data_IF_771794086240
#
_entry.id   IF_771794086240
#
_cell.length_a   1.000
_cell.length_b   1.000
_cell.length_c   1.000
_cell.angle_alpha   90.00
_cell.angle_beta   90.00
_cell.angle_gamma   90.00
#
_symmetry.space_group_name_H-M   'P 1'
#
loop_
_entity.id
_entity.type
_entity.pdbx_description
1 polymer ?
#
# COMPACT_ATOMS: atom_id res chain seq x y z
N UNK A 1 -12.73 11.33 -13.32
CA UNK A 1 -11.22 11.99 -12.91
C UNK A 1 -10.54 12.85 -14.64
N UNK A 2 -10.52 14.02 -14.44
CA UNK A 2 -9.88 14.61 -15.62
C UNK A 2 -8.41 14.35 -16.07
N UNK A 3 -8.17 13.66 -17.28
CA UNK A 3 -6.97 13.16 -17.91
C UNK A 3 -6.17 14.05 -17.99
N UNK A 4 -6.36 15.51 -18.54
CA UNK A 4 -5.04 16.05 -18.58
C UNK A 4 -4.35 16.73 -17.17
N UNK A 5 -5.29 16.91 -16.01
CA UNK A 5 -4.91 17.57 -14.50
C UNK A 5 -4.01 15.77 -14.23
N UNK A 6 -4.34 14.74 -14.29
CA UNK A 6 -3.18 13.55 -14.21
C UNK A 6 -2.24 13.37 -14.93
N UNK A 7 -2.22 13.91 -16.24
CA UNK A 7 -1.32 13.35 -17.30
C UNK A 7 -0.05 14.63 -17.82
N UNK A 8 -0.34 16.20 -17.58
CA UNK A 8 -0.32 17.26 -17.92
C UNK A 8 1.33 17.49 -16.03
N UNK A 9 1.93 16.80 -16.09
CA UNK A 9 2.69 17.02 -15.06
C UNK A 9 3.67 18.13 -15.32
N UNK A 10 3.67 19.12 -16.39
CA UNK A 10 4.28 20.19 -16.23
C UNK A 10 3.23 21.04 -15.27
N UNK A 11 2.06 21.55 -16.18
CA UNK A 11 1.04 22.84 -15.55
C UNK A 11 0.66 22.10 -13.97
N UNK A 12 0.57 21.14 -13.55
CA UNK A 12 -0.03 20.35 -12.70
C UNK A 12 0.93 19.15 -11.63
N UNK A 13 1.60 19.77 -10.21
CA UNK A 13 1.94 18.77 -9.61
C UNK A 13 0.75 18.13 -8.29
N UNK A 14 1.64 17.08 -7.75
CA UNK A 14 0.91 16.56 -6.64
C UNK A 14 0.60 18.08 -5.35
N UNK A 15 -0.93 17.52 -5.01
CA UNK A 15 -1.58 19.03 -4.50
C UNK A 15 -1.92 18.52 -2.91
N UNK A 16 -1.36 17.24 -2.14
CA UNK A 16 -2.59 17.02 -1.16
C UNK A 16 -2.04 17.71 0.31
N UNK A 17 -2.88 17.38 0.61
CA UNK A 17 -2.78 18.07 2.42
C UNK A 17 -2.22 18.33 3.11
N UNK A 18 -1.72 18.92 3.74
CA UNK A 18 -0.38 18.87 5.10
C UNK A 18 -0.48 18.00 5.44
N UNK A 19 -2.16 17.74 6.21
CA UNK A 19 -1.96 16.16 7.12
C UNK A 19 -1.25 14.96 6.09
N UNK A 20 -1.53 14.83 5.16
CA UNK A 20 -1.08 13.57 4.23
C UNK A 20 0.47 13.93 4.13
N UNK A 21 1.03 15.16 4.07
CA UNK A 21 2.37 15.51 3.94
C UNK A 21 3.15 15.12 4.95
N UNK A 22 2.77 15.95 5.64
CA UNK A 22 3.11 15.57 7.17
C UNK A 22 3.61 14.40 8.00
N UNK A 23 2.27 13.54 7.49
CA UNK A 23 1.99 12.01 8.26
C UNK A 23 2.94 10.88 7.28
N UNK A 24 3.03 11.65 6.30
CA UNK A 24 3.65 10.56 5.42
C UNK A 24 5.18 10.61 5.32
N UNK A 25 5.44 11.73 5.55
CA UNK A 25 6.69 12.53 5.24
C UNK A 25 6.97 11.98 3.57
N UNK A 26 6.04 11.49 2.63
CA UNK A 26 6.50 11.07 1.31
C UNK A 26 6.88 12.02 0.46
N UNK A 27 8.12 11.68 -0.42
CA UNK A 27 8.22 12.66 -1.21
C UNK A 27 7.30 13.23 -2.11
N UNK A 28 6.29 14.15 -1.70
CA UNK A 28 4.84 14.70 -2.11
C UNK A 28 5.08 15.99 -3.29
N UNK A 29 6.21 16.36 -2.75
CA UNK A 29 6.90 17.73 -3.36
C UNK A 29 8.32 17.46 -4.25
N UNK A 30 8.31 16.29 -4.50
CA UNK A 30 9.48 15.61 -4.86
C UNK A 30 9.19 15.59 -6.85
N UNK A 31 9.62 16.29 -7.35
CA UNK A 31 10.02 16.21 -8.71
C UNK A 31 9.62 15.56 -9.27
N UNK A 32 9.14 15.50 -10.74
CA UNK A 32 8.92 14.36 -11.78
C UNK A 32 9.52 13.43 -11.96
N UNK A 33 11.06 14.08 -12.27
CA UNK A 33 12.41 12.94 -11.85
C UNK A 33 12.72 12.51 -11.28
N UNK A 34 12.77 12.87 -9.54
CA UNK A 34 12.65 12.43 -8.60
C UNK A 34 11.62 11.02 -8.28
N UNK A 35 10.50 11.29 -8.41
CA UNK A 35 9.64 10.60 -8.66
C UNK A 35 9.47 9.41 -9.66
N UNK A 36 9.88 9.45 -10.28
CA UNK A 36 10.11 8.58 -11.54
C UNK A 36 11.25 7.15 -11.17
N UNK A 37 12.36 8.12 -10.33
CA UNK A 37 13.50 7.90 -10.26
C UNK A 37 13.14 7.04 -8.92
N UNK A 38 12.38 7.44 -8.07
CA UNK A 38 11.91 6.77 -6.81
C UNK A 38 11.29 5.21 -7.15
N UNK A 39 9.92 5.88 -8.22
CA UNK A 39 9.61 4.43 -8.78
C UNK A 39 10.51 3.39 -9.41
N UNK A 40 11.30 3.69 -9.95
CA UNK A 40 12.81 2.97 -10.36
C UNK A 40 13.43 2.31 -9.48
N UNK A 41 13.73 2.61 -8.96
CA UNK A 41 14.91 2.28 -7.40
C UNK A 41 14.50 1.78 -6.56
N UNK A 42 13.26 1.83 -6.01
CA UNK A 42 12.28 1.69 -5.14
C UNK A 42 11.26 0.56 -5.57
N UNK A 43 10.01 1.48 -6.27
CA UNK A 43 9.12 0.34 -6.69
C UNK A 43 8.95 -0.32 -7.40
N UNK A 44 9.89 -0.18 -8.42
CA UNK A 44 9.83 -1.70 -9.18
C UNK A 44 10.78 -2.86 -8.96
N UNK A 45 11.57 -2.79 -8.25
CA UNK A 45 12.34 -4.16 -7.62
C UNK A 45 11.20 -4.60 -6.88
N UNK A 46 9.98 -3.90 -6.38
CA UNK A 46 8.93 -4.59 -5.53
C UNK A 46 8.08 -5.64 -5.53
N UNK A 47 7.53 -5.03 -6.74
CA UNK A 47 6.00 -4.74 -7.21
C UNK A 47 6.45 -5.09 -8.68
N UNK A 48 7.67 -6.11 -9.30
CA UNK A 48 7.96 -6.41 -10.26
C UNK A 48 7.89 -7.82 -10.23
N UNK A 49 7.55 -8.50 -11.46
CA UNK A 49 7.06 -10.13 -11.42
C UNK A 49 8.00 -10.99 -10.75
N UNK A 50 9.35 -10.83 -10.49
CA UNK A 50 10.33 -11.46 -9.63
C UNK A 50 9.60 -11.61 -8.08
N UNK A 51 9.78 -10.17 -7.25
CA UNK A 51 9.42 -10.51 -6.21
C UNK A 51 7.79 -10.75 -5.77
N UNK A 52 6.80 -10.21 -6.65
CA UNK A 52 5.61 -10.98 -6.56
C UNK A 52 5.21 -12.22 -6.64
N UNK A 53 6.43 -13.06 -8.05
CA UNK A 53 6.63 -14.42 -7.45
C UNK A 53 7.00 -15.19 -5.77
N UNK A 54 7.73 -14.57 -5.40
CA UNK A 54 8.23 -14.43 -4.41
C UNK A 54 7.30 -14.25 -3.45
N UNK A 55 6.12 -13.75 -3.06
CA UNK A 55 5.45 -13.13 -2.16
C UNK A 55 4.74 -14.24 -2.45
N UNK A 56 4.05 -14.64 -4.07
CA UNK A 56 2.49 -15.60 -3.46
C UNK A 56 2.18 -16.71 -3.03
N UNK A 57 3.23 -17.70 -2.74
CA UNK A 57 3.06 -18.75 -1.88
C UNK A 57 2.49 -18.30 -0.37
N UNK A 58 3.20 -16.87 0.30
CA UNK A 58 3.38 -16.28 1.55
C UNK A 58 1.56 -15.67 1.18
N UNK A 59 1.47 -14.59 0.75
CA UNK A 59 0.17 -14.57 0.53
C UNK A 59 -0.60 -15.68 0.35
N UNK A 60 -0.79 -16.69 -0.25
CA UNK A 60 -1.93 -18.18 -0.61
C UNK A 60 -1.60 -18.59 1.42
N UNK A 61 -0.78 -18.81 1.62
CA UNK A 61 -0.83 -19.23 2.76
C UNK A 61 -1.34 -18.34 4.22
N UNK A 62 -1.31 -17.10 4.32
CA UNK A 62 -1.94 -15.91 4.92
C UNK A 62 -3.76 -15.83 4.58
N UNK A 63 -3.70 -15.87 3.45
CA UNK A 63 -5.32 -15.77 2.99
C UNK A 63 -5.68 -17.21 3.18
N UNK A 64 -5.53 -18.71 2.88
CA UNK A 64 -5.90 -20.19 3.22
C UNK A 64 -6.13 -19.77 4.73
N UNK A 65 -5.10 -19.52 5.67
CA UNK A 65 -5.36 -19.62 6.82
C UNK A 65 -6.49 -18.38 7.73
N UNK A 66 -6.61 -17.35 7.32
CA UNK A 66 -7.62 -16.52 7.46
C UNK A 66 -8.81 -16.73 7.13
N UNK A 67 -9.00 -17.13 5.87
CA UNK A 67 -10.26 -18.05 5.50
C UNK A 67 -10.55 -19.01 6.14
N UNK A 68 -9.51 -19.74 6.67
CA UNK A 68 -9.93 -20.70 7.80
C UNK A 68 -10.69 -20.26 9.11
N UNK A 69 -9.68 -19.32 9.54
CA UNK A 69 -10.22 -19.00 10.91
C UNK A 69 -11.77 -18.25 10.54
N UNK A 70 -11.95 -17.80 9.50
CA UNK A 70 -13.13 -17.06 9.12
C UNK A 70 -13.90 -18.17 9.40
N UNK A 71 -13.86 -19.34 8.57
CA UNK A 71 -15.02 -20.20 8.02
C UNK A 71 -15.24 -21.05 9.48
N UNK A 72 -14.59 -21.08 10.84
CA UNK A 72 -14.72 -21.42 12.11
C UNK A 72 -15.79 -20.81 13.31
N UNK A 73 -15.55 -19.77 12.88
CA UNK A 73 -16.15 -18.29 13.56
C UNK A 73 -17.94 -18.76 13.50
N UNK A 74 -18.41 -19.26 14.70
CA UNK A 74 -20.27 -19.52 14.46
C UNK A 74 -20.92 -18.26 15.14
N UNK A 75 -20.53 -16.77 14.50
CA UNK A 75 -21.03 -15.68 14.87
C UNK A 75 -20.94 -14.88 14.24
N UNK A 76 -21.63 -13.69 14.02
CA UNK A 76 -21.82 -12.64 12.57
C UNK A 76 -20.10 -11.76 12.86
N UNK A 77 -19.53 -11.63 12.00
CA UNK A 77 -18.05 -10.00 11.84
C UNK A 77 -18.70 -9.90 11.42
N UNK A 78 -17.53 -8.39 11.34
CA UNK A 78 -17.07 -7.29 10.72
C UNK A 78 -16.64 -7.18 9.49
N UNK A 79 -17.30 -7.44 8.70
CA UNK A 79 -16.51 -7.78 7.27
C UNK A 79 -15.31 -6.69 7.01
N UNK A 80 -15.72 -5.43 7.36
CA UNK A 80 -14.16 -4.77 6.70
C UNK A 80 -13.11 -4.85 8.00
N UNK A 81 -13.19 -5.02 9.28
CA UNK A 81 -12.39 -5.34 9.50
C UNK A 81 -11.45 -6.87 9.72
N UNK A 82 -12.33 -7.76 9.04
CA UNK A 82 -11.85 -8.88 9.16
C UNK A 82 -10.69 -8.56 7.56
N UNK A 83 -11.31 -7.99 6.94
CA UNK A 83 -10.63 -8.06 5.60
C UNK A 83 -9.27 -6.82 5.53
N UNK A 84 -9.74 -5.85 6.51
CA UNK A 84 -8.17 -5.34 6.68
C UNK A 84 -7.41 -5.92 7.63
N UNK A 85 -7.93 -7.10 8.52
CA UNK A 85 -6.76 -7.46 9.25
C UNK A 85 -6.06 -8.97 8.20
N UNK A 86 -6.98 -9.70 7.34
CA UNK A 86 -5.80 -9.92 6.15
C UNK A 86 -5.01 -9.47 5.41
N UNK A 87 -5.75 -8.52 4.56
CA UNK A 87 -4.31 -7.15 3.92
C UNK A 87 -3.28 -6.81 4.95
N UNK A 88 -3.92 -6.44 6.38
CA UNK A 88 -2.53 -6.10 7.03
C UNK A 88 -1.55 -7.33 7.38
N UNK A 89 -1.94 -8.31 7.68
CA UNK A 89 -1.01 -9.71 7.86
C UNK A 89 -0.16 -9.51 6.75
N UNK A 90 -0.31 -9.63 5.64
CA UNK A 90 -0.26 -9.45 3.85
C UNK A 90 0.78 -8.35 3.59
N UNK A 91 0.37 -7.59 4.09
CA UNK A 91 1.48 -6.60 3.65
C UNK A 91 2.65 -6.30 4.42
N UNK A 92 2.56 -6.69 5.96
CA UNK A 92 3.60 -6.73 6.79
C UNK A 92 4.58 -7.84 6.44
N UNK A 93 3.86 -8.97 6.13
CA UNK A 93 5.00 -9.62 5.81
C UNK A 93 5.58 -10.10 4.23
N UNK A 94 4.75 -9.31 3.93
CA UNK A 94 5.47 -8.91 2.67
C UNK A 94 6.81 -8.23 2.82
N UNK A 95 6.33 -6.75 3.83
CA UNK A 95 7.72 -6.31 3.86
C UNK A 95 8.60 -6.30 5.11
N UNK A 96 8.28 -7.12 5.52
CA UNK A 96 9.25 -6.88 6.98
C UNK A 96 9.38 -8.55 7.47
N UNK A 97 8.91 -9.56 6.71
CA UNK A 97 9.19 -10.95 6.97
C UNK A 97 8.61 -11.18 8.75
N UNK A 98 7.90 -10.36 8.75
CA UNK A 98 7.68 -10.25 10.68
C UNK A 98 6.86 -11.54 11.19
N UNK A 99 6.64 -11.77 12.22
CA UNK A 99 5.71 -12.76 13.50
C UNK A 99 5.11 -12.31 13.87
N UNK A 100 3.55 -12.61 14.36
CA UNK A 100 2.38 -11.68 14.51
C UNK A 100 2.06 -10.83 15.77
N UNK A 101 3.07 -10.54 16.78
CA UNK A 101 2.58 -9.83 17.62
C UNK A 101 3.29 -8.49 17.07
N UNK A 102 4.42 -8.42 16.45
CA UNK A 102 4.63 -7.09 15.64
C UNK A 102 3.45 -6.85 15.02
N UNK A 103 3.20 -7.70 13.98
CA UNK A 103 1.72 -7.15 13.49
C UNK A 103 0.38 -6.57 14.43
N UNK A 104 -0.05 -7.11 15.46
CA UNK A 104 -0.76 -6.78 16.85
C UNK A 104 -0.29 -5.75 16.81
N UNK A 105 0.75 -4.92 17.24
CA UNK A 105 1.31 -3.66 17.88
C UNK A 105 0.96 -2.64 16.96
N UNK A 106 1.90 -2.66 15.79
CA UNK A 106 1.37 -2.00 14.71
C UNK A 106 -0.01 -1.95 13.90
N UNK A 107 -1.12 -2.76 13.97
CA UNK A 107 -2.31 -2.87 13.08
C UNK A 107 -3.15 -1.86 14.34
N UNK A 108 -2.92 -2.00 15.62
CA UNK A 108 -3.65 -1.03 16.25
C UNK A 108 -3.03 0.14 16.24
N UNK A 109 -2.09 0.83 15.79
CA UNK A 109 -1.86 2.16 15.56
C UNK A 109 -1.96 2.79 13.99
N UNK A 110 -2.12 1.56 13.62
CA UNK A 110 -2.48 2.17 11.84
C UNK A 110 -3.39 2.81 11.29
N UNK A 111 -4.82 2.37 12.39
CA UNK A 111 -6.03 3.11 11.95
C UNK A 111 -6.28 4.69 13.14
N UNK A 112 -5.36 4.99 13.96
CA UNK A 112 -4.90 6.36 14.28
C UNK A 112 -3.83 7.06 13.22
N UNK A 113 -3.05 6.47 12.56
CA UNK A 113 -2.28 6.83 11.83
C UNK A 113 -3.18 7.49 10.48
N UNK A 114 -4.43 6.34 10.18
CA UNK A 114 -5.19 6.49 8.90
C UNK A 114 -6.04 7.73 8.90
N UNK A 115 -6.46 7.74 9.77
CA UNK A 115 -7.70 9.00 10.35
C UNK A 115 -7.13 10.24 10.99
N UNK A 116 -5.31 10.05 11.14
CA UNK A 116 -4.69 11.63 10.74
C UNK A 116 -4.67 12.14 9.27
N UNK A 117 -4.56 10.98 8.76
CA UNK A 117 -4.14 11.45 6.75
C UNK A 117 -5.47 12.74 6.27
N UNK A 118 -6.05 12.18 6.62
CA UNK A 118 -7.43 12.84 5.99
C UNK A 118 -8.19 14.10 7.09
N UNK A 119 -7.54 14.49 8.11
CA UNK A 119 -7.67 15.39 9.27
C UNK A 119 -7.42 16.59 8.98
N UNK A 120 -7.85 17.72 9.60
CA UNK A 120 -7.13 18.85 9.54
C UNK A 120 -5.54 18.56 10.30
N UNK A 121 -5.10 19.33 9.65
CA UNK A 121 -3.50 19.58 10.06
C UNK A 121 -2.88 20.44 11.85
N UNK A 122 -4.39 19.69 12.79
CA UNK A 122 -4.26 20.72 14.16
C UNK A 122 -3.21 19.53 15.16
N UNK A 123 -1.90 19.89 15.51
CA UNK A 123 -1.27 19.17 16.30
C UNK A 123 -1.70 19.70 17.80
N UNK A 124 -2.86 19.46 18.49
CA UNK A 124 -3.64 19.71 19.82
C UNK A 124 -4.27 18.73 20.42
N UNK A 125 -4.33 18.19 21.62
CA UNK A 125 -4.55 16.81 22.35
C UNK A 125 -6.46 16.89 21.82
N UNK A 126 -7.05 15.66 21.54
CA UNK A 126 -8.17 15.32 21.57
C UNK A 126 -8.31 15.38 19.87
N UNK A 127 -7.17 16.56 18.95
CA UNK A 127 -7.00 15.91 17.70
C UNK A 127 -6.85 14.78 16.50
N UNK A 128 -7.34 14.38 16.01
CA UNK A 128 -7.12 13.44 15.04
C UNK A 128 -5.70 13.39 14.85
N UNK A 129 -4.97 14.12 13.82
CA UNK A 129 -3.43 14.73 13.93
C UNK A 129 -3.00 14.23 14.63
N UNK A 130 -3.03 15.04 15.86
CA UNK A 130 -2.08 14.75 17.25
C UNK A 130 -1.80 13.44 17.51
N UNK A 131 -3.06 12.70 17.24
CA UNK A 131 -3.23 11.19 17.57
C UNK A 131 -2.76 10.33 16.73
N UNK A 132 -2.30 10.83 15.31
CA UNK A 132 -1.66 9.96 14.15
C UNK A 132 -0.17 10.37 14.30
N UNK A 133 0.18 11.52 14.83
CA UNK A 133 1.51 12.13 14.92
C UNK A 133 2.31 11.01 15.95
N UNK A 134 1.16 10.85 17.13
CA UNK A 134 1.72 9.92 18.05
C UNK A 134 2.00 8.36 17.67
N UNK A 135 0.88 8.20 17.35
CA UNK A 135 0.57 6.65 16.36
C UNK A 135 2.16 6.03 15.57
N UNK A 136 2.54 7.56 14.87
CA UNK A 136 4.04 7.81 13.97
C UNK A 136 4.92 7.23 14.77
N UNK A 137 5.37 7.87 15.65
CA UNK A 137 6.22 7.65 16.53
C UNK A 137 6.48 6.57 17.31
N UNK A 138 5.60 5.86 17.35
CA UNK A 138 5.08 4.76 18.26
C UNK A 138 5.55 3.66 17.22
N UNK A 139 5.29 3.69 16.16
CA UNK A 139 5.58 2.77 14.73
C UNK A 139 6.84 2.58 14.54
N UNK A 140 7.48 4.11 14.39
CA UNK A 140 8.88 4.31 13.75
C UNK A 140 9.51 3.46 15.33
N UNK A 141 9.36 3.34 16.26
CA UNK A 141 9.98 2.78 17.65
C UNK A 141 9.99 1.39 17.52
N UNK A 142 8.72 1.03 17.08
CA UNK A 142 9.00 -0.55 16.77
C UNK A 142 9.35 -1.46 15.44
N UNK A 143 9.65 -0.33 14.85
CA UNK A 143 10.63 -0.61 13.11
C UNK A 143 12.13 -0.80 13.72
N UNK A 144 12.55 0.31 14.36
CA UNK A 144 14.11 0.75 14.73
C UNK A 144 14.72 -0.65 14.92
N UNK A 145 14.35 -1.56 15.73
CA UNK A 145 15.27 -2.52 15.93
C UNK A 145 15.22 -3.83 14.99
N UNK A 146 14.23 -3.64 13.92
CA UNK A 146 13.85 -4.52 13.22
C UNK A 146 15.34 -4.04 11.99
N UNK A 147 15.03 -2.66 11.64
CA UNK A 147 15.96 -2.48 10.89
C UNK A 147 17.39 -2.86 11.49
N UNK A 148 17.37 -2.11 12.28
CA UNK A 148 18.86 -2.40 13.53
C UNK A 148 19.48 -3.80 13.09
N UNK A 149 18.57 -4.76 13.68
CA UNK A 149 18.75 -6.09 13.31
C UNK A 149 19.16 -6.65 12.15
N UNK A 150 18.38 -6.07 11.63
CA UNK A 150 18.91 -6.62 9.39
C UNK A 150 19.78 -6.36 9.05
N UNK A 151 20.45 -4.93 9.69
CA UNK A 151 21.74 -3.95 9.17
C UNK A 151 22.83 -5.15 9.55
N UNK A 152 22.51 -5.51 11.08
CA UNK A 152 23.54 -6.34 11.27
C UNK A 152 23.73 -7.88 11.04
N UNK A 153 22.80 -8.47 10.83
CA UNK A 153 23.32 -9.35 9.74
C UNK A 153 23.42 -9.11 8.73
N UNK A 154 23.25 -8.26 8.12
CA UNK A 154 23.75 -7.92 6.51
C UNK A 154 25.19 -8.05 6.57
N UNK A 155 25.82 -6.35 7.51
CA UNK A 155 27.49 -6.34 8.19
C UNK A 155 28.03 -7.91 8.29
N UNK A 156 27.47 -8.86 9.37
CA UNK A 156 28.49 -9.69 9.44
C UNK A 156 28.11 -11.04 8.63
N UNK A 157 27.45 -10.60 6.84
CA UNK A 157 27.48 -11.67 6.09
C UNK A 157 26.49 -12.48 5.95
N UNK A 158 25.71 -12.57 7.03
CA UNK A 158 24.60 -13.47 7.36
C UNK A 158 23.43 -13.59 6.20
N UNK A 159 23.18 -14.42 5.44
CA UNK A 159 21.72 -14.61 4.47
C UNK A 159 20.70 -14.29 5.60
N UNK A 160 20.31 -13.01 4.94
CA UNK A 160 18.68 -13.01 5.70
C UNK A 160 17.66 -13.85 4.68
N UNK A 161 17.72 -14.85 5.17
CA UNK A 161 16.45 -16.17 5.17
C UNK A 161 16.50 -16.51 3.85
N UNK A 162 15.40 -17.23 3.22
CA UNK A 162 15.41 -18.19 1.90
C UNK A 162 15.04 -16.84 0.86
N UNK A 163 14.40 -15.92 1.21
CA UNK A 163 13.87 -14.98 0.27
C UNK A 163 13.63 -13.71 0.85
N UNK A 164 14.18 -12.88 0.25
CA UNK A 164 14.34 -11.36 0.53
C UNK A 164 13.12 -10.97 0.77
N UNK A 165 13.05 -10.24 1.53
CA UNK A 165 11.42 -9.34 1.99
C UNK A 165 11.71 -7.79 1.17
N UNK A 166 10.89 -6.46 1.50
CA UNK A 166 11.31 -5.43 1.14
C UNK A 166 12.38 -4.96 2.08
N UNK A 167 12.35 -5.04 3.19
CA UNK A 167 13.25 -4.49 3.94
C UNK A 167 15.00 -4.86 3.70
N UNK A 168 14.63 -6.05 2.75
CA UNK A 168 15.90 -6.09 2.47
C UNK A 168 16.62 -5.35 1.22
N UNK A 169 15.51 -5.44 0.11
CA UNK A 169 15.39 -4.47 -0.70
C UNK A 169 15.81 -3.32 -0.27
N UNK A 170 15.05 -2.72 0.43
CA UNK A 170 15.38 -0.92 0.78
C UNK A 170 17.21 -0.93 1.58
N UNK A 171 17.44 -1.80 2.39
CA UNK A 171 19.17 -1.63 2.68
C UNK A 171 19.91 -1.62 1.60
N UNK A 172 19.55 -2.74 0.16
CA UNK A 172 20.15 -2.91 -0.61
C UNK A 172 20.28 -1.70 -1.67
N UNK A 173 19.22 -0.74 -1.04
CA UNK A 173 18.83 0.11 -2.47
C UNK A 173 19.61 1.33 -2.29
N UNK A 174 20.50 1.84 -3.19
CA UNK A 174 21.20 3.15 -2.97
C UNK A 174 20.54 4.60 -3.68
N UNK A 175 20.77 5.76 -3.05
CA UNK A 175 20.28 6.93 -3.90
C UNK A 175 20.73 7.51 -4.73
N UNK A 176 20.68 8.75 -5.17
CA UNK A 176 21.39 9.23 -6.26
C UNK A 176 22.81 9.08 -6.28
N UNK A 177 23.41 9.97 -4.87
CA UNK A 177 24.89 9.95 -4.83
C UNK A 177 25.43 8.32 -4.07
N UNK A 178 24.60 7.73 -4.29
CA UNK A 178 25.50 5.99 -3.93
C UNK A 178 25.52 5.57 -2.61
N UNK A 179 24.89 6.40 -1.77
CA UNK A 179 24.72 6.62 -0.15
C UNK A 179 23.01 5.48 0.07
N UNK A 180 23.37 4.88 0.98
CA UNK A 180 22.28 3.62 1.67
C UNK A 180 21.19 4.66 2.23
N UNK A 181 19.79 4.12 2.40
CA UNK A 181 18.81 5.24 3.26
C UNK A 181 19.09 5.03 4.43
N UNK A 182 19.06 6.15 5.00
CA UNK A 182 18.59 6.26 6.95
C UNK A 182 18.05 5.93 7.66
N UNK A 183 17.73 5.36 8.29
CA UNK A 183 17.06 4.27 9.37
C UNK A 183 15.46 5.00 9.07
N UNK A 184 15.24 6.89 9.51
CA UNK A 184 14.51 7.56 9.31
C UNK A 184 13.72 7.64 8.25
N UNK A 185 14.77 7.64 6.85
CA UNK A 185 14.17 7.08 5.20
C UNK A 185 13.30 5.75 5.46
N UNK A 186 13.81 4.98 5.32
CA UNK A 186 13.72 3.43 5.64
C UNK A 186 12.17 3.40 6.51
N UNK A 187 12.06 4.10 7.80
CA UNK A 187 10.77 3.54 8.76
C UNK A 187 9.81 4.54 7.67
N UNK A 188 9.92 5.67 7.36
CA UNK A 188 8.83 6.47 6.95
C UNK A 188 8.52 5.85 5.61
N UNK A 189 9.22 5.34 4.54
CA UNK A 189 8.69 4.42 2.96
C UNK A 189 8.29 3.20 3.89
N UNK A 190 8.68 2.58 4.98
CA UNK A 190 7.38 1.18 4.97
C UNK A 190 6.43 1.94 6.05
N UNK A 191 6.51 2.62 6.54
CA UNK A 191 4.98 3.44 7.20
C UNK A 191 4.00 4.28 5.64
N UNK A 192 4.80 4.94 5.05
CA UNK A 192 4.03 5.24 4.35
C UNK A 192 3.01 3.75 3.26
N UNK A 193 4.36 2.83 2.83
CA UNK A 193 3.50 1.54 2.34
C UNK A 193 2.54 1.00 2.99
N UNK A 194 3.12 1.00 4.24
CA UNK A 194 1.70 -0.10 5.18
C UNK A 194 0.61 0.63 5.12
N UNK A 195 0.59 1.77 5.14
CA UNK A 195 -0.51 2.78 4.56
C UNK A 195 -1.35 2.24 4.00
N UNK A 196 -0.71 2.44 2.28
CA UNK A 196 -1.22 2.69 1.61
C UNK A 196 -2.32 1.37 0.96
N UNK A 197 -1.10 -0.11 1.29
CA UNK A 197 -1.14 -1.32 0.62
C UNK A 197 -2.21 -1.78 1.65
N UNK A 198 -2.39 -1.15 3.34
CA UNK A 198 -3.57 -1.80 4.01
C UNK A 198 -4.67 -1.52 3.54
N UNK A 199 -5.14 -0.54 3.94
CA UNK A 199 -6.36 0.28 3.95
C UNK A 199 -6.87 0.39 2.92
N UNK A 200 -6.68 0.43 1.43
CA UNK A 200 -7.19 0.13 0.33
C UNK A 200 -7.09 -1.47 -0.22
N UNK A 201 -6.20 -2.45 -0.10
CA UNK A 201 -6.70 -3.62 -0.37
C UNK A 201 -7.75 -4.15 0.95
N UNK A 202 -7.54 -3.30 1.90
CA UNK A 202 -9.22 -4.23 2.77
C UNK A 202 -10.44 -3.83 2.35
N UNK A 203 -10.40 -2.69 1.85
CA UNK A 203 -11.78 -2.43 1.32
C UNK A 203 -11.92 -2.72 0.01
N UNK A 204 -11.23 -2.61 -1.00
CA UNK A 204 -11.91 -3.50 -2.08
C UNK A 204 -11.60 -5.32 -2.09
N UNK A 205 -11.00 -5.73 -0.52
CA UNK A 205 -11.26 -7.55 -0.79
C UNK A 205 -12.73 -7.35 0.02
N UNK A 206 -13.26 -6.46 0.88
CA UNK A 206 -14.83 -6.03 1.17
C UNK A 206 -15.77 -6.01 0.34
N UNK A 207 -14.90 -5.38 -0.41
CA UNK A 207 -16.35 -4.92 -1.74
C UNK A 207 -16.55 -5.78 -2.75
N UNK A 208 -15.37 -6.55 -2.85
CA UNK A 208 -15.43 -8.04 -3.45
C UNK A 208 -16.59 -8.74 -2.95
N UNK A 209 -16.11 -8.94 -2.02
CA UNK A 209 -17.44 -10.41 -1.19
C UNK A 209 -18.76 -9.69 -1.22
N UNK A 210 -18.58 -8.18 -1.09
CA UNK A 210 -20.41 -7.74 -0.85
C UNK A 210 -20.72 -8.01 -2.63
N UNK A 211 -20.15 -7.56 -3.66
CA UNK A 211 -20.71 -7.86 -4.86
C UNK A 211 -21.07 -8.93 -5.07
N UNK A 212 -19.82 -9.81 -5.62
CA UNK A 212 -20.18 -11.50 -5.91
C UNK A 212 -21.23 -11.84 -4.57
N UNK A 213 -21.68 -11.79 -3.79
CA UNK A 213 -22.45 -12.42 -2.60
C UNK A 213 -23.75 -11.79 -2.83
N UNK A 214 -23.97 -10.40 -3.76
CA UNK A 214 -24.86 -10.00 -4.37
C UNK A 214 -25.47 -10.55 -5.20
N UNK A 215 -24.61 -11.07 -6.52
CA UNK A 215 -24.16 -11.56 -7.75
C UNK A 215 -24.28 -12.63 -7.61
N UNK A 216 -25.03 -13.52 -7.40
CA UNK A 216 -24.74 -15.04 -7.06
C UNK A 216 -23.94 -16.00 -8.63
N UNK A 217 -24.83 -15.35 -9.36
CA UNK A 217 -24.98 -15.75 -11.15
C UNK A 217 -23.35 -15.17 -11.37
N UNK A 218 -22.58 -13.75 -11.14
CA UNK A 218 -21.33 -13.63 -11.61
C UNK A 218 -20.45 -14.59 -10.42
N UNK A 219 -20.57 -15.04 -9.13
CA UNK A 219 -19.54 -15.28 -8.19
C UNK A 219 -19.74 -17.09 -8.79
N UNK A 220 -20.99 -17.56 -9.70
CA UNK A 220 -20.63 -18.89 -9.96
C UNK A 220 -19.54 -19.32 -11.23
N UNK A 221 -19.92 -18.16 -12.14
CA UNK A 221 -19.15 -17.78 -13.30
C UNK A 221 -17.40 -17.91 -12.88
N UNK A 222 -17.69 -16.77 -11.89
CA UNK A 222 -15.86 -16.72 -11.68
C UNK A 222 -15.92 -18.13 -10.38
N UNK A 223 -16.34 -19.10 -9.89
CA UNK A 223 -15.78 -20.14 -9.42
C UNK A 223 -15.19 -21.09 -10.58
N UNK A 224 -16.41 -21.39 -11.55
CA UNK A 224 -16.32 -21.93 -12.84
C UNK A 224 -15.10 -22.02 -13.39
N UNK A 225 -14.13 -20.56 -13.57
CA UNK A 225 -13.08 -20.45 -14.16
C UNK A 225 -11.93 -21.08 -12.92
N UNK A 226 -12.07 -20.60 -11.69
CA UNK A 226 -11.12 -21.26 -10.81
C UNK A 226 -11.05 -22.93 -10.68
N UNK A 227 -12.41 -23.55 -10.63
CA UNK A 227 -12.34 -24.83 -10.91
C UNK A 227 -11.70 -25.52 -11.91
N UNK A 228 -11.67 -24.71 -13.30
CA UNK A 228 -11.00 -25.29 -14.43
C UNK A 228 -9.43 -25.28 -14.28
N UNK A 229 -8.85 -23.75 -13.64
CA UNK A 229 -7.74 -23.97 -13.76
C UNK A 229 -7.23 -24.64 -12.80
N UNK A 230 -7.75 -24.62 -11.68
CA UNK A 230 -7.06 -26.36 -10.90
C UNK A 230 -7.25 -27.58 -11.68
N UNK A 231 -8.28 -27.73 -12.54
CA UNK A 231 -8.67 -28.78 -12.60
C UNK A 231 -7.61 -29.60 -13.89
N UNK A 232 -6.71 -28.46 -14.59
CA UNK A 232 -5.28 -28.52 -14.99
C UNK A 232 -3.82 -28.49 -14.61
N UNK A 233 -4.43 -28.00 -13.12
CA UNK A 233 -3.04 -28.30 -12.66
C UNK A 233 -2.21 -29.38 -12.35
N UNK A 234 -0.82 -29.39 -11.79
CA UNK A 234 -0.73 -31.00 -12.38
C UNK A 234 -0.71 -31.53 -10.47
N UNK A 235 -0.80 -32.84 -10.57
CA UNK A 235 -0.92 -33.14 -9.09
C UNK A 235 0.08 -33.13 -8.28
N UNK A 236 1.60 -32.92 -8.78
CA UNK A 236 2.61 -32.24 -8.32
C UNK A 236 3.03 -31.05 -7.35
N UNK A 237 1.66 -30.13 -8.10
CA UNK A 237 1.90 -28.73 -7.42
C UNK A 237 0.74 -28.20 -6.25
N UNK A 238 1.26 -27.90 -5.71
CA UNK A 238 0.22 -27.57 -4.01
C UNK A 238 -0.29 -26.47 -4.36
N UNK A 239 0.84 -25.32 -4.16
CA UNK A 239 0.85 -23.71 -4.69
C UNK A 239 0.15 -22.89 -5.78
N UNK A 240 -0.51 -21.79 -5.69
CA UNK A 240 -0.95 -21.28 -6.93
C UNK A 240 0.21 -20.32 -7.35
N UNK A 241 0.29 -20.64 -8.98
CA UNK A 241 1.09 -19.84 -9.29
C UNK A 241 1.36 -18.70 -10.22
N UNK A 242 1.74 -17.39 -10.36
CA UNK A 242 1.73 -16.48 -11.26
C UNK A 242 0.97 -16.96 -12.95
N UNK A 243 1.68 -17.65 -13.46
CA UNK A 243 0.77 -18.59 -14.33
C UNK A 243 -0.80 -18.69 -14.57
N UNK A 244 -1.38 -19.43 -13.64
CA UNK A 244 -2.15 -19.56 -12.98
C UNK A 244 -3.31 -18.53 -12.52
N UNK A 245 -2.93 -17.71 -12.31
CA UNK A 245 -3.41 -16.24 -11.89
C UNK A 245 -3.23 -15.49 -12.90
N UNK A 246 -2.51 -15.63 -14.04
CA UNK A 246 -2.45 -14.93 -15.33
C UNK A 246 -3.73 -15.29 -16.05
N UNK A 247 -4.52 -16.76 -15.87
CA UNK A 247 -5.15 -17.24 -16.58
C UNK A 247 -6.92 -16.69 -16.15
N UNK A 248 -6.79 -16.20 -14.67
CA UNK A 248 -7.70 -15.35 -14.22
C UNK A 248 -8.78 -14.42 -14.93
N UNK A 249 -8.77 -14.73 -16.29
CA UNK A 249 -9.40 -13.44 -17.12
C UNK A 249 -10.47 -12.95 -16.03
N UNK A 250 -11.96 -13.83 -16.47
CA UNK A 250 -12.67 -13.39 -15.83
C UNK A 250 -12.96 -12.80 -14.34
N UNK A 251 -12.19 -13.42 -13.69
CA UNK A 251 -11.97 -12.66 -11.97
C UNK A 251 -11.39 -11.31 -12.50
N UNK A 252 -10.59 -11.46 -13.17
CA UNK A 252 -9.87 -10.05 -13.52
C UNK A 252 -11.10 -8.88 -13.95
N UNK A 253 -11.92 -9.05 -14.78
CA UNK A 253 -13.25 -8.03 -14.62
C UNK A 253 -13.62 -8.09 -13.61
N UNK A 254 -13.80 -8.87 -12.88
CA UNK A 254 -14.92 -9.02 -11.80
C UNK A 254 -14.37 -7.93 -10.77
N UNK A 255 -13.02 -7.89 -10.81
CA UNK A 255 -12.19 -6.93 -10.18
C UNK A 255 -12.35 -5.77 -10.47
N UNK A 256 -12.00 -5.29 -11.70
CA UNK A 256 -11.81 -3.96 -12.81
C UNK A 256 -13.05 -3.50 -12.20
N UNK A 257 -14.37 -4.26 -12.32
CA UNK A 257 -15.57 -3.49 -11.97
C UNK A 257 -15.71 -3.39 -11.15
N UNK A 258 -15.67 -3.89 -9.99
CA UNK A 258 -15.12 -3.51 -8.43
C UNK A 258 -14.95 -2.14 -8.28
N UNK A 259 -13.61 -2.08 -9.01
CA UNK A 259 -13.14 -0.80 -8.88
C UNK A 259 -13.56 0.38 -9.11
N UNK A 260 -14.24 -0.01 -9.90
CA UNK A 260 -15.22 0.96 -10.75
C UNK A 260 -16.58 1.48 -9.90
N UNK A 261 -16.94 0.57 -9.12
CA UNK A 261 -18.43 0.53 -8.38
C UNK A 261 -17.73 1.57 -7.32
N UNK A 262 -17.25 0.69 -6.84
CA UNK A 262 -16.70 0.76 -5.35
C UNK A 262 -15.87 1.96 -5.41
N UNK A 263 -15.16 2.87 -6.44
CA UNK A 263 -14.55 3.82 -6.28
C UNK A 263 -13.06 3.80 -4.70
N UNK A 264 -12.50 3.04 -5.07
CA UNK A 264 -12.17 2.29 -3.70
C UNK A 264 -10.78 3.79 -3.03
N UNK A 265 -10.25 4.56 -3.92
CA UNK A 265 -9.46 5.82 -3.96
C UNK A 265 -10.39 6.65 -4.46
N UNK A 266 -11.03 7.27 -4.08
CA UNK A 266 -12.21 8.58 -4.20
C UNK A 266 -11.28 9.73 -4.97
N UNK A 267 -10.38 9.86 -4.80
CA UNK A 267 -9.61 11.58 -5.51
C UNK A 267 -7.61 11.41 -5.82
N UNK A 268 -7.89 11.83 -6.37
CA UNK A 268 -6.01 12.35 -6.05
C UNK A 268 -5.99 13.68 -6.43
N UNK A 269 -5.13 14.11 -5.44
CA UNK A 269 -4.86 15.33 -5.36
C UNK A 269 -4.24 16.32 -6.52
N UNK A 270 -4.24 17.09 -7.31
CA UNK A 270 -3.61 17.83 -7.88
C UNK A 270 -3.62 19.07 -7.36
N UNK A 271 -2.44 20.31 -7.62
CA UNK A 271 -2.45 21.86 -7.42
C UNK A 271 -1.94 22.06 -9.32
N UNK A 272 -2.19 22.75 -9.80
CA UNK A 272 -1.82 23.66 -10.83
C UNK A 272 -0.95 25.26 -10.74
N UNK A 273 0.08 24.56 -11.14
CA UNK A 273 1.08 25.36 -10.93
C UNK A 273 1.52 27.10 -12.13
N UNK A 274 0.48 26.83 -12.67
CA UNK A 274 0.44 27.66 -14.08
C UNK A 274 -0.82 28.07 -14.09
N UNK A 275 -1.74 28.96 -14.76
CA UNK A 275 -2.96 29.57 -15.16
C UNK A 275 -3.24 28.53 -16.41
N UNK A 276 -3.91 27.62 -16.27
CA UNK A 276 -4.44 26.40 -16.96
C UNK A 276 -6.15 26.78 -17.66
N UNK A 277 -6.80 26.21 -19.05
CA UNK A 277 -7.92 26.52 -19.06
C UNK A 277 -8.47 24.75 -19.24
N UNK A 278 -9.36 24.59 -18.60
CA UNK A 278 -10.00 23.07 -18.51
C UNK A 278 -11.13 23.08 -18.53
N UNK A 279 -12.10 22.63 -20.14
CA UNK A 279 -13.24 22.79 -20.48
C UNK A 279 -13.70 23.98 -20.41
N UNK A 280 -12.72 25.16 -20.83
CA UNK A 280 -13.68 26.57 -20.93
C UNK A 280 -13.41 27.06 -19.68
N UNK A 281 -13.31 26.37 -18.24
CA UNK A 281 -13.02 27.07 -16.66
C UNK A 281 -11.38 27.53 -16.94
N UNK A 282 -11.13 28.21 -16.56
CA UNK A 282 -10.22 28.74 -15.82
C UNK A 282 -9.80 28.39 -14.31
N UNK A 283 -8.08 27.86 -14.74
CA UNK A 283 -7.77 27.48 -13.04
C UNK A 283 -6.74 27.96 -12.83
N UNK A 284 -6.50 29.18 -11.91
CA UNK A 284 -5.74 29.58 -11.77
C UNK A 284 -4.48 28.63 -11.18
N UNK A 285 -2.98 29.20 -11.39
CA UNK A 285 -2.02 28.68 -10.88
C UNK A 285 -1.86 29.09 -9.58
N UNK A 286 -1.43 28.29 -8.62
CA UNK A 286 -0.39 28.72 -7.61
C UNK A 286 1.35 28.68 -7.79
N UNK A 287 1.61 29.71 -8.72
CA UNK A 287 2.69 30.76 -8.07
C UNK A 287 2.85 31.43 -6.65
N UNK A 288 3.41 30.69 -5.58
CA UNK A 288 3.78 31.53 -4.57
C UNK A 288 4.90 31.94 -5.08
N UNK A 289 5.36 33.23 -5.06
CA UNK A 289 6.41 33.63 -5.45
C UNK A 289 7.05 32.94 -4.15
N UNK A 290 8.15 32.92 -3.76
CA UNK A 290 8.77 32.76 -2.69
C UNK A 290 9.23 34.10 -1.67
N UNK A 291 8.68 34.73 -1.80
CA UNK A 291 8.78 37.02 -1.47
C UNK A 291 8.10 36.78 -0.31
N UNK A 292 7.77 36.02 0.82
CA UNK A 292 7.23 35.85 1.94
C UNK A 292 8.24 34.87 2.92
N UNK A 293 9.63 36.13 2.13
CA UNK A 293 10.53 35.87 3.77
C UNK A 293 9.66 35.76 5.38
N UNK A 294 9.91 35.03 6.46
CA UNK A 294 9.54 35.49 7.29
C UNK A 294 10.19 36.43 8.17
N UNK A 295 9.28 37.27 9.03
CA UNK A 295 9.64 38.45 9.72
C UNK A 295 9.38 37.96 10.88
#
# INVERSE_FOLDING_TARGET
MCRKVLTDDVNFKLGYPNSIKELTKGKHDASNSEHKQFRRQIIAPIVGHKALAMYLERIEDIVINSLEELSSMKHPIELLKEMKKVSFKVIIHVFLGCNQDIVKNIASLSNDLYNGLFSIAINAPGFAFNKALKARKKIAKILQPIVDERRLMIKNGQQVGEKKDLLDILLEVKDENGRNFEDEDISDLLMGLLVAGHESTGTALMWSIIYLTQHPHILKKAKEEQEEILRTRSSSEKQLSLTEVKQMVYLSHVIDEMLRCANVAFTIFREATSDVIINGIHCQGRNLPSFWGRK
#
